data_IF_267528540152
#
_entry.id   IF_267528540152
#
_cell.length_a   1.000
_cell.length_b   1.000
_cell.length_c   1.000
_cell.angle_alpha   90.00
_cell.angle_beta   90.00
_cell.angle_gamma   90.00
#
_symmetry.space_group_name_H-M   'P 1'
#
loop_
_entity.id
_entity.type
_entity.pdbx_description
1 polymer ?
#
# COMPACT_ATOMS: atom_id res chain seq x y z
N UNK A 1 -37.87 -31.33 -13.74
CA UNK A 1 -37.55 -32.80 -13.53
C UNK A 1 -36.32 -32.52 -13.24
N UNK A 2 -35.77 -33.12 -11.93
CA UNK A 2 -34.66 -33.55 -11.20
C UNK A 2 -34.01 -34.28 -11.78
N UNK A 3 -32.45 -34.03 -12.02
CA UNK A 3 -31.51 -35.20 -12.56
C UNK A 3 -31.39 -36.06 -11.81
N UNK A 4 -31.14 -37.08 -12.26
CA UNK A 4 -31.03 -38.26 -11.88
C UNK A 4 -29.29 -38.41 -10.64
N UNK A 5 -29.17 -37.76 -11.23
CA UNK A 5 -27.63 -37.30 -10.25
C UNK A 5 -27.95 -36.50 -9.04
N UNK A 6 -28.79 -35.64 -9.14
CA UNK A 6 -29.16 -34.89 -7.84
C UNK A 6 -30.24 -35.37 -7.04
N UNK A 7 -31.26 -36.82 -7.67
CA UNK A 7 -32.10 -37.35 -6.74
C UNK A 7 -31.06 -38.58 -6.18
N UNK A 8 -30.18 -38.82 -6.45
CA UNK A 8 -29.23 -39.91 -5.63
C UNK A 8 -28.03 -39.53 -4.87
N UNK A 9 -27.87 -37.90 -4.95
CA UNK A 9 -27.07 -37.63 -3.57
C UNK A 9 -28.35 -36.98 -2.64
N UNK A 10 -29.45 -36.53 -2.94
CA UNK A 10 -30.54 -36.49 -2.09
C UNK A 10 -30.44 -37.44 -1.47
N UNK A 11 -30.95 -38.59 -2.06
CA UNK A 11 -30.96 -40.30 -1.34
C UNK A 11 -29.17 -40.52 -0.25
N UNK A 12 -28.58 -40.60 -0.95
CA UNK A 12 -27.73 -41.17 -0.47
C UNK A 12 -26.96 -39.98 1.32
N UNK A 13 -27.36 -38.36 0.82
CA UNK A 13 -26.93 -37.76 2.24
C UNK A 13 -28.26 -37.98 3.14
N UNK A 14 -29.39 -38.03 2.72
CA UNK A 14 -30.99 -38.92 3.35
C UNK A 14 -30.39 -40.11 4.31
N UNK A 15 -29.72 -40.72 3.56
CA UNK A 15 -29.30 -42.35 4.12
C UNK A 15 -28.15 -42.39 5.25
N UNK A 16 -27.13 -41.48 4.96
CA UNK A 16 -26.03 -40.69 5.83
C UNK A 16 -26.57 -39.99 7.24
N UNK A 17 -27.49 -39.43 7.08
CA UNK A 17 -27.98 -39.38 8.16
C UNK A 17 -28.58 -39.99 9.21
N UNK A 18 -28.95 -41.49 8.73
CA UNK A 18 -29.57 -42.03 10.30
C UNK A 18 -28.85 -43.29 10.37
N UNK A 19 -27.51 -43.63 10.03
CA UNK A 19 -26.36 -44.56 10.08
C UNK A 19 -25.41 -43.99 10.72
N UNK A 20 -24.66 -43.15 11.03
CA UNK A 20 -23.90 -43.15 11.63
C UNK A 20 -24.07 -42.09 12.75
N UNK A 21 -23.89 -42.61 14.34
CA UNK A 21 -24.39 -41.24 15.36
C UNK A 21 -23.26 -40.20 15.20
N UNK A 22 -22.92 -39.47 13.88
CA UNK A 22 -22.03 -38.18 13.58
C UNK A 22 -23.76 -37.27 13.67
N UNK A 23 -24.11 -36.52 14.47
CA UNK A 23 -25.31 -35.23 14.84
C UNK A 23 -24.27 -34.41 13.88
N UNK A 24 -24.79 -34.30 12.88
CA UNK A 24 -24.54 -33.31 12.08
C UNK A 24 -25.22 -32.20 12.42
N UNK A 25 -25.91 -32.17 13.25
CA UNK A 25 -26.62 -30.97 14.42
C UNK A 25 -25.70 -31.00 15.24
N UNK A 26 -24.26 -29.46 15.46
CA UNK A 26 -23.90 -29.46 16.90
C UNK A 26 -24.80 -29.27 17.44
N UNK A 27 -24.83 -29.56 19.14
CA UNK A 27 -25.35 -29.00 20.28
C UNK A 27 -25.09 -27.20 20.37
N UNK A 28 -25.72 -26.45 20.47
CA UNK A 28 -25.66 -25.54 20.82
C UNK A 28 -25.01 -24.87 21.74
N UNK A 29 -24.21 -23.91 20.82
CA UNK A 29 -22.78 -23.49 21.32
C UNK A 29 -21.39 -24.20 21.15
N UNK A 30 -21.65 -24.93 20.17
CA UNK A 30 -20.45 -25.97 19.30
C UNK A 30 -19.78 -25.28 17.74
N UNK A 31 -19.11 -25.16 17.38
CA UNK A 31 -18.43 -24.93 15.50
C UNK A 31 -19.08 -25.94 15.13
N UNK A 32 -19.16 -25.29 13.79
CA UNK A 32 -20.16 -26.66 12.47
C UNK A 32 -18.56 -27.39 12.26
N UNK A 33 -19.04 -28.65 12.21
CA UNK A 33 -18.75 -29.61 11.58
C UNK A 33 -17.80 -29.86 10.05
N UNK A 34 -16.19 -29.77 10.13
CA UNK A 34 -16.02 -29.30 8.51
C UNK A 34 -15.30 -27.95 8.60
N UNK A 35 -15.16 -26.82 9.54
CA UNK A 35 -14.37 -25.85 9.81
C UNK A 35 -13.18 -25.67 10.22
N UNK A 36 -12.22 -24.92 9.40
CA UNK A 36 -11.21 -25.21 9.64
C UNK A 36 -10.79 -23.77 9.84
N UNK A 37 -9.67 -23.10 11.38
CA UNK A 37 -9.62 -21.79 11.19
C UNK A 37 -7.69 -21.56 10.90
N UNK A 38 -8.05 -21.15 9.60
CA UNK A 38 -6.36 -21.13 8.95
C UNK A 38 -6.25 -22.83 8.57
N UNK A 39 -4.97 -23.07 9.10
CA UNK A 39 -4.88 -24.75 8.86
C UNK A 39 -5.33 -25.82 10.41
N UNK A 40 -6.23 -25.24 11.21
CA UNK A 40 -6.54 -26.00 12.33
C UNK A 40 -8.16 -26.04 12.21
N UNK A 41 -8.18 -27.64 12.46
CA UNK A 41 -9.59 -28.20 12.72
C UNK A 41 -10.32 -27.75 13.54
N UNK A 42 -11.39 -26.85 13.60
CA UNK A 42 -12.09 -26.37 15.08
C UNK A 42 -13.58 -27.19 15.07
N UNK A 43 -13.61 -27.93 14.55
CA UNK A 43 -14.89 -28.77 14.59
C UNK A 43 -15.23 -29.51 15.66
N UNK A 44 -16.62 -28.43 16.12
CA UNK A 44 -17.54 -29.24 17.18
C UNK A 44 -16.59 -28.58 18.33
N UNK A 45 -15.11 -27.64 18.23
CA UNK A 45 -15.06 -26.87 19.04
C UNK A 45 -15.89 -26.13 20.23
N UNK A 46 -15.88 -25.75 21.71
CA UNK A 46 -16.81 -24.64 21.83
C UNK A 46 -16.60 -23.26 21.38
N UNK A 47 -17.49 -22.45 21.61
CA UNK A 47 -17.16 -20.68 21.04
C UNK A 47 -15.89 -20.49 21.90
N UNK A 48 -16.32 -20.42 23.33
CA UNK A 48 -15.15 -19.92 24.07
C UNK A 48 -13.81 -20.35 23.40
N UNK A 49 -13.83 -21.55 23.70
CA UNK A 49 -12.50 -22.49 22.59
C UNK A 49 -11.51 -21.76 21.90
N UNK A 50 -12.73 -21.40 20.52
CA UNK A 50 -11.91 -20.84 19.66
C UNK A 50 -12.01 -19.68 19.89
N UNK A 51 -12.81 -18.87 20.38
CA UNK A 51 -11.90 -17.60 21.00
C UNK A 51 -10.70 -17.63 21.71
N UNK A 52 -10.53 -18.19 22.44
CA UNK A 52 -9.25 -18.35 23.43
C UNK A 52 -8.44 -18.53 22.26
N UNK A 53 -8.36 -19.40 21.59
CA UNK A 53 -7.70 -19.49 20.29
C UNK A 53 -7.05 -18.41 19.23
N UNK A 54 -8.08 -17.59 19.02
CA UNK A 54 -8.18 -16.35 17.71
C UNK A 54 -7.26 -15.68 18.93
N UNK A 55 -7.37 -15.31 20.11
CA UNK A 55 -6.95 -14.47 21.19
C UNK A 55 -5.13 -14.88 21.44
N UNK A 56 -5.24 -15.83 21.50
CA UNK A 56 -3.75 -16.39 21.50
C UNK A 56 -2.89 -16.47 20.43
N UNK A 57 -3.46 -16.12 19.29
CA UNK A 57 -2.59 -15.67 18.16
C UNK A 57 -2.31 -14.61 18.23
N UNK A 58 -1.15 -14.03 18.62
CA UNK A 58 -0.30 -12.93 18.79
C UNK A 58 0.53 -12.34 17.26
N UNK A 59 -0.60 -11.96 16.64
CA UNK A 59 -0.64 -11.21 15.61
C UNK A 59 -0.01 -9.63 15.27
N UNK A 60 0.31 -9.37 16.50
CA UNK A 60 1.04 -8.18 16.90
C UNK A 60 2.62 -8.18 16.55
N UNK A 61 3.36 -9.67 16.31
CA UNK A 61 4.70 -10.06 15.77
C UNK A 61 4.64 -10.70 14.42
N UNK A 62 3.43 -10.93 13.59
CA UNK A 62 3.40 -11.09 12.26
C UNK A 62 4.13 -10.19 11.34
N UNK A 63 5.27 -10.93 10.61
CA UNK A 63 5.63 -9.55 9.58
C UNK A 63 5.22 -10.16 8.57
N UNK A 64 5.11 -8.63 7.44
CA UNK A 64 4.93 -8.86 6.06
C UNK A 64 6.37 -8.14 5.48
N UNK A 65 6.54 -8.57 3.90
CA UNK A 65 7.28 -7.85 3.04
C UNK A 65 7.11 -6.39 2.56
N UNK A 66 7.85 -5.47 2.86
CA UNK A 66 7.41 -4.36 1.79
C UNK A 66 7.85 -4.42 0.87
N UNK A 67 7.71 -4.31 -0.35
CA UNK A 67 8.47 -4.51 -1.75
C UNK A 67 8.55 -2.72 -2.39
N UNK A 68 9.57 -2.34 -1.95
CA UNK A 68 10.07 -1.07 -2.55
C UNK A 68 10.35 -0.86 -4.50
N UNK A 69 9.82 -0.40 -5.12
CA UNK A 69 10.45 -0.76 -6.95
C UNK A 69 11.62 -0.05 -6.82
N UNK A 70 12.59 -0.83 -7.00
CA UNK A 70 14.00 -0.46 -7.62
C UNK A 70 14.99 -0.14 -6.54
N UNK A 71 14.63 -0.47 -4.81
CA UNK A 71 15.34 -0.10 -4.22
C UNK A 71 15.19 -1.70 -2.93
N UNK A 72 14.43 -2.79 -3.56
CA UNK A 72 14.55 -4.53 -2.88
C UNK A 72 13.06 -4.27 -1.62
N UNK A 73 13.30 -5.27 -0.50
CA UNK A 73 12.27 -5.40 -0.07
C UNK A 73 12.81 -5.16 1.50
N UNK A 74 11.68 -5.30 2.14
CA UNK A 74 12.35 -4.74 3.77
C UNK A 74 11.18 -5.40 4.54
N UNK A 75 11.04 -6.04 5.46
CA UNK A 75 10.09 -6.60 6.51
C UNK A 75 9.87 -5.58 7.70
N UNK A 76 8.67 -5.85 7.76
CA UNK A 76 8.07 -4.92 9.08
C UNK A 76 7.18 -5.72 9.62
N UNK A 77 6.61 -5.87 10.85
CA UNK A 77 5.56 -5.66 11.41
C UNK A 77 4.12 -5.40 11.53
N UNK A 78 3.19 -6.23 10.80
CA UNK A 78 2.10 -5.84 10.97
C UNK A 78 1.19 -4.69 11.28
N UNK A 79 1.50 -4.42 12.75
CA UNK A 79 1.15 -3.85 13.94
C UNK A 79 1.78 -2.34 13.09
N UNK A 80 2.77 -2.05 12.81
CA UNK A 80 3.86 -0.75 12.65
C UNK A 80 3.15 -0.28 11.38
N UNK A 81 2.36 -1.08 10.48
CA UNK A 81 1.83 -0.96 9.04
C UNK A 81 0.00 -0.25 9.65
N UNK A 82 -0.42 -0.33 11.18
CA UNK A 82 -1.77 -0.21 11.42
C UNK A 82 -2.76 -1.47 11.44
N UNK A 83 -2.19 -2.92 11.01
CA UNK A 83 -3.15 -3.70 10.80
C UNK A 83 -2.94 -4.66 12.18
N UNK A 84 -4.19 -4.94 12.67
CA UNK A 84 -4.67 -5.43 13.47
C UNK A 84 -5.47 -6.43 13.23
N UNK A 85 -5.83 -7.97 14.07
CA UNK A 85 -6.58 -8.83 13.99
C UNK A 85 -8.10 -8.18 14.12
N UNK A 86 -9.13 -8.13 13.76
CA UNK A 86 -10.48 -8.08 13.68
C UNK A 86 -10.83 -9.61 14.74
N UNK A 87 -10.74 -9.36 16.04
CA UNK A 87 -10.86 -11.02 16.62
C UNK A 87 -12.72 -10.87 16.78
N UNK A 88 -13.49 -9.51 16.67
CA UNK A 88 -14.91 -9.67 16.89
C UNK A 88 -15.33 -10.28 15.46
N UNK A 89 -14.95 -9.68 14.51
CA UNK A 89 -15.57 -10.30 13.36
C UNK A 89 -15.52 -11.32 12.73
N UNK A 90 -13.60 -11.94 13.33
CA UNK A 90 -13.43 -13.26 12.57
C UNK A 90 -14.34 -13.83 13.90
N UNK A 91 -14.73 -13.68 15.02
CA UNK A 91 -15.41 -15.11 15.96
C UNK A 91 -16.47 -14.57 15.03
N UNK A 92 -17.06 -13.72 14.72
CA UNK A 92 -18.55 -13.61 14.40
C UNK A 92 -18.83 -14.33 13.26
N UNK A 93 -17.98 -14.16 11.66
CA UNK A 93 -17.72 -15.15 11.15
C UNK A 93 -18.06 -16.44 11.09
N UNK A 94 -17.47 -17.05 11.85
CA UNK A 94 -16.92 -18.55 12.48
C UNK A 94 -17.81 -18.92 13.09
N UNK A 95 -18.59 -18.10 14.23
CA UNK A 95 -19.52 -18.49 15.04
C UNK A 95 -20.77 -18.95 14.43
N UNK A 96 -21.39 -17.84 12.85
CA UNK A 96 -22.50 -17.43 12.13
C UNK A 96 -22.85 -18.70 11.15
N UNK A 97 -21.26 -18.70 10.68
CA UNK A 97 -21.63 -20.42 10.05
C UNK A 97 -22.25 -21.31 9.88
N UNK A 98 -22.99 -21.68 9.54
CA UNK A 98 -24.30 -22.96 9.62
C UNK A 98 -24.94 -22.75 10.95
N UNK A 99 -25.16 -21.79 10.91
CA UNK A 99 -25.99 -21.39 12.09
C UNK A 99 -27.47 -19.68 11.73
N UNK A 100 -27.26 -20.02 10.14
CA UNK A 100 -28.13 -19.01 9.77
C UNK A 100 -29.17 -19.23 10.19
N UNK A 101 -30.44 -18.18 10.03
CA UNK A 101 -31.84 -18.33 10.06
C UNK A 101 -32.35 -19.15 8.90
N UNK A 102 -32.07 -18.72 7.71
CA UNK A 102 -32.88 -18.92 6.18
C UNK A 102 -32.12 -20.61 6.41
N UNK A 103 -33.31 -21.68 5.91
CA UNK A 103 -32.85 -23.12 6.04
C UNK A 103 -32.03 -23.65 5.35
N UNK A 104 -32.38 -22.82 3.97
CA UNK A 104 -31.61 -23.33 2.75
C UNK A 104 -29.90 -22.95 2.78
N UNK A 105 -29.95 -21.79 3.28
CA UNK A 105 -28.89 -21.65 3.47
C UNK A 105 -27.93 -22.26 4.83
N UNK A 106 -28.28 -22.67 5.97
CA UNK A 106 -28.12 -23.18 6.81
C UNK A 106 -27.55 -24.90 6.42
N UNK A 107 -28.75 -25.47 5.72
CA UNK A 107 -28.10 -26.74 5.24
C UNK A 107 -26.99 -26.95 4.12
N UNK A 108 -26.77 -25.98 3.23
CA UNK A 108 -25.74 -26.07 2.05
C UNK A 108 -24.69 -25.56 3.09
N UNK A 109 -24.24 -24.62 3.96
CA UNK A 109 -23.12 -24.10 4.63
C UNK A 109 -22.89 -25.68 5.15
N UNK A 110 -23.45 -26.21 6.31
CA UNK A 110 -23.08 -27.62 6.78
C UNK A 110 -22.71 -28.62 5.90
N UNK A 111 -23.92 -28.83 4.90
CA UNK A 111 -23.05 -30.05 3.60
C UNK A 111 -21.57 -29.55 3.28
N UNK A 112 -21.89 -28.34 2.67
CA UNK A 112 -20.56 -27.77 1.93
C UNK A 112 -19.60 -28.10 3.17
N UNK A 113 -19.41 -27.43 4.65
CA UNK A 113 -18.21 -28.04 5.38
C UNK A 113 -17.87 -28.98 5.61
N UNK A 114 -18.75 -30.04 5.58
CA UNK A 114 -18.52 -31.66 5.93
C UNK A 114 -18.20 -32.48 4.68
N UNK A 115 -18.05 -31.72 3.63
CA UNK A 115 -17.62 -32.90 2.20
C UNK A 115 -16.34 -31.99 2.36
N UNK A 116 -16.41 -30.16 1.63
CA UNK A 116 -15.56 -29.98 1.19
C UNK A 116 -14.29 -29.04 2.10
N UNK A 117 -14.54 -28.86 3.58
CA UNK A 117 -13.87 -28.86 4.65
C UNK A 117 -13.19 -26.90 4.30
N UNK A 118 -14.13 -26.13 5.12
CA UNK A 118 -14.14 -24.41 4.61
C UNK A 118 -13.27 -23.79 5.82
N UNK A 119 -12.19 -23.56 5.36
CA UNK A 119 -11.34 -22.70 6.15
C UNK A 119 -11.58 -21.06 6.20
N UNK A 120 -11.43 -20.78 7.45
CA UNK A 120 -11.77 -19.80 7.84
C UNK A 120 -10.16 -18.71 7.78
N UNK A 121 -10.41 -17.62 7.24
CA UNK A 121 -9.60 -17.09 6.98
C UNK A 121 -9.67 -15.46 8.28
N UNK A 122 -8.61 -15.45 9.26
CA UNK A 122 -9.10 -14.63 10.16
C UNK A 122 -9.48 -12.63 9.33
N UNK A 123 -9.94 -12.30 10.21
CA UNK A 123 -10.08 -10.44 9.20
C UNK A 123 -9.41 -10.08 10.25
N UNK A 124 -8.68 -9.05 9.47
CA UNK A 124 -8.08 -7.84 9.44
C UNK A 124 -8.22 -6.35 9.89
N UNK A 125 -8.15 -5.65 10.39
CA UNK A 125 -8.38 -4.36 9.80
C UNK A 125 -7.66 -3.06 9.77
N UNK A 126 -7.65 -2.24 9.47
CA UNK A 126 -6.40 -1.31 8.97
C UNK A 126 -6.41 0.33 10.15
N UNK A 127 -6.07 0.43 10.46
CA UNK A 127 -5.74 1.77 11.37
C UNK A 127 -5.12 2.95 9.97
N UNK A 128 -5.58 3.54 9.45
CA UNK A 128 -5.19 4.43 8.64
C UNK A 128 -4.31 5.75 8.99
N UNK A 129 -4.50 5.90 9.69
CA UNK A 129 -3.43 7.03 10.49
C UNK A 129 -2.43 6.91 11.05
N UNK A 130 -2.21 5.48 11.21
CA UNK A 130 -1.17 4.29 11.77
C UNK A 130 -0.14 4.74 10.61
N UNK A 131 -0.84 3.94 9.86
CA UNK A 131 -0.51 3.69 8.41
C UNK A 131 -0.05 4.48 7.22
N UNK A 132 -0.84 5.27 7.29
CA UNK A 132 0.13 6.94 6.84
C UNK A 132 0.99 7.61 7.13
N UNK A 133 1.26 7.42 8.59
CA UNK A 133 2.46 7.84 9.59
C UNK A 133 3.74 7.25 9.02
N UNK A 134 3.17 6.00 9.36
CA UNK A 134 4.53 4.80 8.92
C UNK A 134 4.73 5.05 7.70
N UNK A 135 3.82 5.05 6.73
CA UNK A 135 4.04 5.49 4.88
C UNK A 135 5.09 6.60 4.63
N UNK A 136 4.34 8.26 5.76
CA UNK A 136 5.03 9.42 5.68
C UNK A 136 6.36 9.18 6.10
N UNK A 137 7.00 8.50 6.87
CA UNK A 137 8.27 8.34 7.33
C UNK A 137 9.11 7.49 6.22
N UNK A 138 8.57 6.43 5.85
CA UNK A 138 9.07 5.63 5.28
C UNK A 138 9.42 6.57 3.73
N UNK A 139 8.48 7.72 3.29
CA UNK A 139 8.40 8.10 2.07
C UNK A 139 9.72 9.13 2.31
N UNK A 140 10.33 9.78 3.67
CA UNK A 140 11.08 10.64 3.63
C UNK A 140 12.69 10.34 3.53
N UNK A 141 12.70 8.71 3.69
CA UNK A 141 13.73 8.05 3.49
C UNK A 141 14.22 7.41 2.15
N UNK A 142 12.61 7.24 1.35
CA UNK A 142 12.46 6.91 -0.09
C UNK A 142 12.73 7.92 -1.40
N UNK A 143 12.10 8.14 -1.02
CA UNK A 143 11.64 9.33 -2.12
C UNK A 143 13.10 10.18 -2.91
N UNK A 144 12.77 10.27 -4.13
CA UNK A 144 13.80 11.14 -4.81
C UNK A 144 13.13 12.16 -5.16
N UNK A 145 14.11 13.33 -4.93
CA UNK A 145 13.84 14.60 -5.61
C UNK A 145 14.56 14.71 -6.81
N UNK A 146 13.42 15.52 -7.85
CA UNK A 146 13.82 15.39 -9.45
C UNK A 146 14.85 17.06 -9.06
N UNK A 147 14.84 17.20 -10.12
CA UNK A 147 15.95 18.63 -10.46
C UNK A 147 16.20 18.51 -12.35
N UNK A 148 15.91 19.45 -13.06
CA UNK A 148 15.67 20.18 -14.35
C UNK A 148 17.39 19.89 -14.81
N UNK A 149 17.48 19.70 -15.78
CA UNK A 149 18.47 19.96 -16.52
C UNK A 149 19.47 21.24 -16.30
N UNK A 150 20.40 21.02 -15.78
CA UNK A 150 21.06 22.53 -16.20
C UNK A 150 22.94 22.60 -16.53
N UNK A 151 23.23 23.68 -17.01
CA UNK A 151 24.53 23.97 -17.46
C UNK A 151 25.30 24.45 -16.45
N UNK A 152 26.84 24.54 -16.36
CA UNK A 152 27.60 25.12 -15.30
C UNK A 152 28.66 25.63 -17.22
N UNK A 153 29.45 26.46 -15.79
CA UNK A 153 30.94 26.79 -17.19
C UNK A 153 31.41 26.60 -16.15
N UNK A 154 32.67 25.41 -16.25
CA UNK A 154 33.90 25.40 -15.43
C UNK A 154 35.12 25.57 -16.64
N UNK A 155 35.90 26.37 -16.37
CA UNK A 155 37.04 26.59 -17.07
C UNK A 155 36.97 27.33 -18.74
N UNK A 156 35.75 27.69 -18.71
CA UNK A 156 35.43 28.46 -19.86
C UNK A 156 34.83 27.44 -21.08
N UNK A 157 34.48 26.19 -20.68
CA UNK A 157 33.58 25.17 -20.88
C UNK A 157 32.16 24.91 -20.54
N UNK A 158 31.11 24.95 -21.51
CA UNK A 158 29.79 24.48 -20.77
C UNK A 158 30.02 23.01 -20.72
N UNK A 159 28.89 22.87 -19.20
CA UNK A 159 29.09 21.00 -18.89
C UNK A 159 27.62 21.00 -18.75
N UNK A 160 27.04 20.31 -18.79
CA UNK A 160 25.76 19.39 -18.79
C UNK A 160 25.53 18.49 -17.60
N UNK A 161 24.74 19.42 -16.86
CA UNK A 161 23.93 18.20 -15.57
C UNK A 161 23.03 17.67 -15.80
N UNK A 162 22.42 16.61 -16.27
CA UNK A 162 21.27 15.65 -16.79
C UNK A 162 20.34 15.77 -16.15
N UNK A 163 18.58 15.96 -16.69
CA UNK A 163 17.72 16.36 -15.28
C UNK A 163 17.49 14.65 -15.16
N UNK A 164 16.36 14.76 -13.99
CA UNK A 164 16.40 13.21 -13.02
C UNK A 164 14.70 13.79 -12.92
N UNK A 165 13.83 12.77 -12.58
CA UNK A 165 12.89 12.68 -12.68
C UNK A 165 12.41 12.53 -10.76
N UNK A 166 11.92 13.08 -10.27
CA UNK A 166 10.88 12.73 -8.71
C UNK A 166 10.32 11.88 -8.83
N UNK A 167 10.64 11.41 -7.49
CA UNK A 167 9.88 9.70 -7.60
C UNK A 167 9.00 9.91 -5.97
N UNK A 168 7.95 10.11 -6.06
CA UNK A 168 7.19 10.12 -4.43
C UNK A 168 6.53 8.92 -4.15
N UNK A 169 6.36 8.65 -2.70
CA UNK A 169 5.60 7.55 -2.69
C UNK A 169 3.69 7.90 -2.48
N UNK A 170 3.50 7.17 -3.43
CA UNK A 170 1.79 7.94 -3.44
C UNK A 170 0.70 6.79 -2.24
N UNK A 171 1.41 7.77 -0.94
CA UNK A 171 0.39 7.14 -0.06
C UNK A 171 -1.24 6.53 0.16
N UNK A 172 -1.64 7.68 -0.64
CA UNK A 172 -3.49 6.97 -0.74
C UNK A 172 -3.56 6.21 -1.71
N UNK A 173 -2.78 5.71 -2.73
CA UNK A 173 -3.05 4.77 -3.47
C UNK A 173 -2.11 3.42 -2.95
N UNK A 174 -1.45 3.39 -1.92
CA UNK A 174 -0.21 2.50 -1.32
C UNK A 174 -1.57 2.02 -0.11
N UNK A 175 -2.46 2.34 0.39
CA UNK A 175 -3.48 2.75 1.44
C UNK A 175 -4.45 1.81 0.95
N UNK A 176 -4.99 2.44 -0.57
CA UNK A 176 -6.23 1.52 -1.28
C UNK A 176 -5.50 0.08 -1.67
N UNK A 177 -4.47 -0.28 -1.87
CA UNK A 177 -3.94 -1.37 -2.26
C UNK A 177 -4.08 -2.33 -1.10
N UNK A 178 -3.40 -1.88 -0.74
CA UNK A 178 -3.21 -2.51 1.12
C UNK A 178 -4.74 -2.89 1.87
N UNK A 179 -5.73 -2.14 1.52
CA UNK A 179 -7.00 -1.88 1.70
C UNK A 179 -7.88 -3.54 1.18
N UNK A 180 -7.55 -3.65 0.15
CA UNK A 180 -8.18 -4.47 -1.34
C UNK A 180 -7.10 -5.61 -0.72
N UNK A 181 -5.94 -5.55 -0.45
CA UNK A 181 -5.34 -7.20 -0.14
C UNK A 181 -5.80 -7.74 1.50
N UNK A 182 -6.09 -6.94 1.74
CA UNK A 182 -6.53 -6.97 3.63
C UNK A 182 -8.07 -7.37 3.42
N UNK A 183 -8.89 -7.27 2.39
CA UNK A 183 -10.54 -7.78 1.92
C UNK A 183 -9.89 -9.05 1.13
N UNK A 184 -8.87 -9.45 0.63
CA UNK A 184 -8.71 -11.02 -0.30
C UNK A 184 -7.93 -11.65 0.82
N UNK A 185 -7.26 -11.09 1.58
CA UNK A 185 -6.40 -11.98 2.83
C UNK A 185 -4.76 -12.49 1.99
N UNK A 186 -4.86 -11.54 1.19
CA UNK A 186 -3.90 -11.54 0.54
C UNK A 186 -2.64 -10.63 0.77
N UNK A 187 -1.94 -10.26 2.53
CA UNK A 187 -1.16 -9.06 2.28
C UNK A 187 0.38 -9.22 2.81
N UNK A 188 0.71 -10.70 2.25
CA UNK A 188 2.00 -10.84 2.95
C UNK A 188 2.71 -10.13 1.96
N UNK A 189 2.91 -9.25 0.63
CA UNK A 189 4.04 -8.38 0.17
C UNK A 189 2.96 -7.83 -0.31
N UNK A 190 3.32 -6.50 0.32
CA UNK A 190 3.08 -4.70 0.01
C UNK A 190 3.42 -3.80 -0.66
N UNK A 191 3.41 -3.75 -2.09
CA UNK A 191 4.18 -2.55 -3.15
C UNK A 191 3.95 -1.41 -2.74
N UNK A 192 5.05 -0.86 -2.57
CA UNK A 192 4.32 0.68 -2.57
C UNK A 192 5.21 1.31 -4.05
N UNK A 193 3.43 2.63 -3.97
CA UNK A 193 3.25 2.23 -4.92
C UNK A 193 4.27 4.25 -4.99
N UNK A 194 4.47 4.76 -6.47
CA UNK A 194 5.07 6.11 -6.72
C UNK A 194 4.09 6.44 -7.35
N UNK A 195 4.24 8.20 -7.35
CA UNK A 195 4.01 8.87 -8.30
C UNK A 195 5.17 9.80 -8.44
N UNK A 196 5.57 10.23 -10.02
CA UNK A 196 6.20 11.22 -10.43
C UNK A 196 5.56 12.58 -10.47
N UNK A 197 5.92 13.24 -9.05
CA UNK A 197 5.27 15.14 -8.96
C UNK A 197 6.46 15.84 -9.28
N UNK A 198 7.38 15.46 -9.25
CA UNK A 198 8.23 16.39 -9.72
C UNK A 198 8.54 16.25 -11.24
N UNK A 199 8.13 16.81 -12.17
CA UNK A 199 8.19 16.94 -13.71
C UNK A 199 8.93 17.90 -13.84
N UNK A 200 10.09 16.82 -14.46
CA UNK A 200 11.33 18.03 -15.40
C UNK A 200 10.91 19.01 -16.21
N UNK A 201 11.22 20.04 -15.81
CA UNK A 201 10.86 21.65 -16.49
C UNK A 201 11.21 21.80 -17.92
N UNK A 202 12.87 21.52 -17.26
CA UNK A 202 14.21 22.10 -18.23
C UNK A 202 14.65 20.22 -18.78
N UNK A 203 14.19 19.93 -19.67
CA UNK A 203 14.84 18.95 -20.28
C UNK A 203 16.49 18.38 -21.06
N UNK A 204 16.61 17.53 -20.77
CA UNK A 204 18.09 17.21 -21.61
C UNK A 204 18.37 17.79 -22.73
N UNK A 205 17.13 17.66 -24.00
CA UNK A 205 16.90 18.01 -25.17
C UNK A 205 16.79 19.37 -25.11
N UNK A 206 16.58 20.19 -24.04
CA UNK A 206 15.85 21.37 -23.97
C UNK A 206 17.81 22.21 -23.88
N UNK A 207 18.55 21.48 -22.81
CA UNK A 207 19.79 22.48 -22.62
C UNK A 207 21.14 21.51 -23.93
N UNK A 208 21.01 20.96 -24.55
CA UNK A 208 22.04 20.13 -25.59
C UNK A 208 22.43 20.92 -26.56
N UNK A 209 21.45 21.88 -26.85
CA UNK A 209 21.83 22.77 -28.11
C UNK A 209 23.22 24.05 -28.07
N UNK A 210 23.07 23.91 -26.21
CA UNK A 210 23.91 25.18 -25.47
C UNK A 210 25.05 24.70 -24.99
N UNK A 211 25.91 24.65 -25.97
CA UNK A 211 27.46 24.21 -26.31
C UNK A 211 28.47 25.44 -25.71
N UNK A 212 28.45 26.74 -25.88
CA UNK A 212 29.27 27.55 -26.04
C UNK A 212 28.94 28.95 -24.95
N UNK A 213 29.70 29.57 -24.49
CA UNK A 213 29.59 30.55 -23.77
C UNK A 213 29.21 31.67 -24.60
N UNK A 214 28.44 32.38 -24.65
CA UNK A 214 28.14 33.81 -25.27
C UNK A 214 29.12 34.97 -25.07
N UNK A 215 28.92 35.07 -23.91
CA UNK A 215 29.15 36.50 -23.00
C UNK A 215 29.08 36.26 -20.98
N UNK A 216 30.07 36.79 -20.87
CA UNK A 216 30.16 37.21 -19.27
C UNK A 216 30.99 38.24 -18.58
N UNK A 217 30.10 38.60 -17.73
CA UNK A 217 30.81 39.94 -17.06
C UNK A 217 31.19 39.92 -15.59
N UNK A 218 31.67 40.57 -14.88
CA UNK A 218 31.57 40.21 -13.27
C UNK A 218 31.58 41.77 -12.65
N UNK A 219 30.74 41.94 -11.99
CA UNK A 219 30.48 42.98 -11.33
C UNK A 219 30.73 43.05 -9.41
N UNK A 220 31.36 44.06 -9.07
CA UNK A 220 31.70 43.86 -7.57
C UNK A 220 30.69 44.83 -6.58
N UNK A 221 30.54 44.29 -5.56
CA UNK A 221 29.73 44.66 -4.52
C UNK A 221 30.49 44.86 -2.98
N UNK A 222 29.98 46.03 -2.22
CA UNK A 222 30.16 45.89 -0.72
C UNK A 222 29.78 45.37 0.10
N UNK A 223 30.13 43.71 0.49
CA UNK A 223 29.40 42.77 1.16
C UNK A 223 29.31 42.92 2.37
N UNK A 224 29.67 43.94 3.39
CA UNK A 224 29.53 44.92 4.56
C UNK A 224 27.68 44.91 4.78
N UNK A 225 27.39 45.29 3.84
CA UNK A 225 25.76 45.33 4.02
C UNK A 225 25.56 43.89 3.78
N UNK A 226 24.74 43.47 4.55
CA UNK A 226 24.02 42.26 4.98
C UNK A 226 22.72 42.21 4.33
N UNK A 227 21.77 42.67 4.08
CA UNK A 227 20.50 43.45 3.42
C UNK A 227 20.98 43.17 2.06
N UNK A 228 21.84 43.74 1.25
CA UNK A 228 22.41 44.01 -0.04
C UNK A 228 22.83 43.13 -0.49
N UNK A 229 23.60 42.23 0.26
CA UNK A 229 24.40 40.72 0.09
C UNK A 229 23.13 39.79 -0.33
N UNK A 230 22.59 39.37 1.36
CA UNK A 230 21.46 39.09 1.06
C UNK A 230 19.85 38.67 -0.16
N UNK A 231 20.44 40.06 -0.65
CA UNK A 231 19.29 40.56 -2.55
C UNK A 231 19.74 39.75 -3.54
N UNK A 232 21.23 39.94 -3.39
CA UNK A 232 21.91 40.17 -4.52
C UNK A 232 22.04 37.82 -4.54
N UNK A 233 22.30 37.29 -3.32
CA UNK A 233 22.31 36.23 -3.59
C UNK A 233 20.86 35.50 -3.54
N UNK A 234 19.54 35.79 -3.16
CA UNK A 234 18.28 35.51 -3.82
C UNK A 234 17.84 36.14 -5.17
N UNK A 235 18.35 37.05 -5.40
CA UNK A 235 18.19 37.45 -7.20
C UNK A 235 18.85 36.40 -8.08
N UNK A 236 20.00 36.11 -7.74
CA UNK A 236 21.50 35.41 -8.74
C UNK A 236 20.62 34.08 -8.18
N UNK A 237 20.31 33.52 -7.29
CA UNK A 237 20.18 32.40 -7.27
C UNK A 237 18.96 31.73 -8.00
N UNK A 238 17.83 32.71 -7.99
CA UNK A 238 16.48 32.61 -8.85
C UNK A 238 16.64 32.75 -10.46
N UNK A 239 17.33 33.88 -10.98
CA UNK A 239 17.63 33.53 -11.93
C UNK A 239 18.92 32.85 -12.96
N UNK A 240 19.97 32.51 -11.89
CA UNK A 240 20.80 30.60 -12.67
C UNK A 240 19.64 30.02 -12.98
N UNK A 241 20.20 29.49 -13.91
CA UNK A 241 19.43 27.77 -14.71
C UNK A 241 18.37 28.64 -15.38
N UNK A 242 18.03 29.84 -15.15
CA UNK A 242 16.89 29.96 -16.72
C UNK A 242 17.07 30.32 -17.65
N UNK A 243 16.14 29.06 -18.27
CA UNK A 243 16.05 29.28 -20.22
C UNK A 243 15.30 30.01 -21.06
N UNK A 244 16.07 30.70 -21.79
CA UNK A 244 15.26 31.69 -22.63
C UNK A 244 15.17 30.88 -23.69
N UNK A 245 13.89 30.31 -24.44
CA UNK A 245 13.72 30.10 -25.96
C UNK A 245 13.83 30.91 -27.30
N UNK A 246 14.07 30.56 -27.95
CA UNK A 246 14.59 31.83 -29.02
C UNK A 246 12.78 32.62 -29.24
N UNK A 247 13.09 33.82 -29.23
CA UNK A 247 11.16 34.58 -29.33
C UNK A 247 11.20 35.19 -28.22
N UNK A 248 11.12 34.38 -26.96
CA UNK A 248 11.10 34.50 -25.51
C UNK A 248 11.65 35.66 -24.94
N UNK A 249 10.69 36.09 -24.05
CA UNK A 249 11.64 38.02 -23.02
C UNK A 249 11.52 37.51 -21.65
N UNK A 250 12.73 37.51 -21.29
CA UNK A 250 12.96 37.45 -19.86
C UNK A 250 12.44 38.59 -19.14
N UNK A 251 11.78 37.98 -18.04
CA UNK A 251 11.09 39.49 -16.99
C UNK A 251 11.88 38.95 -15.81
N UNK A 252 12.58 40.17 -15.80
CA UNK A 252 13.40 39.83 -13.70
C UNK A 252 12.50 39.58 -13.28
N UNK A 253 11.24 40.39 -12.79
CA UNK A 253 9.95 40.26 -11.67
C UNK A 253 9.81 39.04 -12.09
N UNK A 254 9.37 38.50 -13.11
CA UNK A 254 8.59 37.20 -13.04
C UNK A 254 9.45 35.94 -12.36
N UNK A 255 10.42 36.19 -12.87
CA UNK A 255 11.54 35.09 -12.67
C UNK A 255 11.92 35.40 -10.73
N UNK A 256 12.09 36.24 -10.25
CA UNK A 256 12.80 36.96 -9.35
C UNK A 256 11.46 37.15 -8.16
N UNK A 257 10.27 37.27 -8.72
CA UNK A 257 9.13 37.60 -7.71
C UNK A 257 9.41 39.00 -7.67
N UNK A 258 7.79 40.09 -7.40
CA UNK A 258 7.81 41.14 -6.76
C UNK A 258 8.82 41.47 -5.31
N UNK A 259 8.49 42.40 -5.04
CA UNK A 259 9.22 43.16 -4.09
C UNK A 259 8.44 43.52 -2.59
#
# INVERSE_FOLDING_TARGET
>A
MMNLKQLLCTVLIGSCLFTSGCSLIPTDGTITYGLYYEDQDISGYSRDAVSALIHTEDNNNRTITITIPNQGTRQIKVKDLGITLDTNSTESKIFTYGYEDDLKTFLIHRITAFIYKVHMNPVYKLDEVTAKAYLTELAKQIDVSGHDAYLTVENGQVKMTPSKEGKRVDIDETIKKLKTQLEENNFNNISIEFTSKDTVRVTNDDVKPLTAVLGSYTTNFDASNANRTHNIELASTKISGTLVKPGEVFSFNDVVGER
#
